data_IF_859530291601
#
_entry.id   IF_859530291601
#
_cell.length_a   1.000
_cell.length_b   1.000
_cell.length_c   1.000
_cell.angle_alpha   90.00
_cell.angle_beta   90.00
_cell.angle_gamma   90.00
#
_symmetry.space_group_name_H-M   'P 1'
#
loop_
_entity.id
_entity.type
_entity.pdbx_description
1 polymer ?
#
# COMPACT_ATOMS: atom_id res chain seq x y z
N UNK A 1 -16.71 7.84 -3.55
CA UNK A 1 -15.51 7.77 -3.80
C UNK A 1 -15.60 7.70 -5.23
N UNK A 2 -14.04 8.36 -5.94
CA UNK A 2 -14.12 8.29 -7.13
C UNK A 2 -13.07 7.03 -7.44
N UNK A 3 -12.53 6.26 -8.77
CA UNK A 3 -11.65 6.23 -9.14
C UNK A 3 -10.29 6.49 -8.83
N UNK A 4 -10.34 7.51 -9.42
CA UNK A 4 -9.13 8.68 -9.05
C UNK A 4 -9.11 9.05 -7.87
N UNK A 5 -9.73 9.29 -7.02
CA UNK A 5 -9.38 8.98 -5.31
C UNK A 5 -8.69 8.22 -4.96
N UNK A 6 -9.42 6.42 -5.48
CA UNK A 6 -9.04 5.30 -5.11
C UNK A 6 -7.74 5.43 -5.43
N UNK A 7 -7.05 5.57 -6.50
CA UNK A 7 -5.66 5.51 -7.41
C UNK A 7 -4.85 6.55 -6.09
N UNK A 8 -5.05 7.65 -6.09
CA UNK A 8 -4.49 8.37 -5.50
C UNK A 8 -4.12 8.23 -4.43
N UNK A 9 -4.92 7.34 -3.74
CA UNK A 9 -4.47 6.93 -2.17
C UNK A 9 -3.54 5.82 -1.93
N UNK A 10 -3.81 4.37 -3.62
CA UNK A 10 -2.90 3.41 -4.07
C UNK A 10 -1.53 4.07 -4.17
N UNK A 11 -0.97 5.17 -4.92
CA UNK A 11 -0.11 5.89 -5.29
C UNK A 11 0.57 6.33 -3.42
N UNK A 12 0.01 6.84 -2.89
CA UNK A 12 0.45 7.43 -1.28
C UNK A 12 1.04 6.13 -0.44
N UNK A 13 0.12 4.87 -0.34
CA UNK A 13 0.29 3.62 0.05
C UNK A 13 1.99 3.39 -0.38
N UNK A 14 1.76 3.09 -1.89
CA UNK A 14 3.21 2.65 -2.33
C UNK A 14 4.47 3.42 -1.93
N UNK A 15 4.25 4.66 -1.98
CA UNK A 15 5.46 5.66 -1.78
C UNK A 15 5.45 5.51 0.06
N UNK A 16 4.67 5.17 0.67
CA UNK A 16 4.57 4.56 2.06
C UNK A 16 5.49 3.07 2.21
N UNK A 17 5.06 1.92 1.50
CA UNK A 17 5.74 0.86 0.38
C UNK A 17 6.96 0.95 0.53
N UNK A 18 7.53 1.80 -0.11
CA UNK A 18 8.66 2.32 -0.80
C UNK A 18 9.48 2.81 0.43
N UNK A 19 9.17 3.66 1.25
CA UNK A 19 10.02 4.00 2.67
C UNK A 19 10.28 3.10 3.65
N UNK A 20 8.96 2.31 3.85
CA UNK A 20 9.29 1.22 4.52
C UNK A 20 10.32 0.00 4.53
N UNK A 21 10.07 -0.29 2.98
CA UNK A 21 11.05 -0.90 2.82
C UNK A 21 12.39 -0.51 2.65
N UNK A 22 13.28 0.65 2.38
CA UNK A 22 13.94 1.33 2.51
C UNK A 22 14.67 1.36 4.12
N UNK A 23 13.58 1.31 4.97
CA UNK A 23 13.79 1.17 6.40
C UNK A 23 13.97 0.08 6.96
N UNK A 24 13.62 -1.54 6.23
CA UNK A 24 13.96 -2.15 6.67
C UNK A 24 15.49 -3.30 6.09
N UNK A 25 15.88 -2.50 5.16
CA UNK A 25 17.16 -2.84 4.38
C UNK A 25 18.10 -1.71 4.80
N UNK A 26 17.74 -1.04 6.27
CA UNK A 26 19.05 -0.20 6.82
C UNK A 26 18.81 -0.72 8.05
N UNK A 27 17.97 -1.42 8.80
CA UNK A 27 17.85 -2.14 9.82
C UNK A 27 18.79 -3.38 9.99
N UNK A 28 19.58 -3.42 11.37
CA UNK A 28 20.09 -4.23 11.89
C UNK A 28 20.15 -5.30 12.68
N UNK A 29 19.11 -4.65 13.75
CA UNK A 29 17.96 -5.51 15.13
C UNK A 29 17.08 -6.51 14.04
N UNK A 30 17.21 -7.71 14.70
CA UNK A 30 16.49 -8.78 13.86
C UNK A 30 14.83 -8.64 14.84
N UNK A 31 14.71 -8.21 16.00
CA UNK A 31 13.36 -7.73 16.51
C UNK A 31 12.84 -6.31 15.75
N UNK A 32 13.28 -5.52 15.15
CA UNK A 32 13.20 -4.63 14.92
C UNK A 32 12.69 -4.63 13.52
N UNK A 33 13.44 -5.25 12.94
CA UNK A 33 13.32 -5.99 10.81
C UNK A 33 11.88 -7.05 11.12
N UNK A 34 11.18 -7.73 12.37
CA UNK A 34 10.35 -8.09 12.49
C UNK A 34 8.78 -6.97 12.60
N UNK A 35 9.21 -6.13 12.68
CA UNK A 35 8.17 -4.93 13.00
C UNK A 35 8.24 -4.13 11.89
N UNK A 36 9.42 -3.56 11.04
CA UNK A 36 9.27 -3.44 10.03
C UNK A 36 8.37 -4.53 8.83
N UNK A 37 8.88 -5.73 8.48
CA UNK A 37 8.30 -6.68 8.11
C UNK A 37 6.66 -6.58 8.42
N UNK A 38 6.03 -6.44 9.74
CA UNK A 38 4.44 -6.69 9.80
C UNK A 38 4.02 -5.19 9.34
N UNK A 39 5.00 -4.18 9.63
CA UNK A 39 4.43 -2.90 8.71
C UNK A 39 4.06 -3.00 7.15
N UNK A 40 4.75 -3.25 7.11
CA UNK A 40 4.80 -3.66 5.37
C UNK A 40 3.79 -4.65 4.65
N UNK A 41 3.50 -5.77 5.53
CA UNK A 41 2.47 -6.62 5.00
C UNK A 41 1.31 -5.67 4.99
N UNK A 42 1.06 -4.79 6.09
CA UNK A 42 0.00 -4.30 6.37
C UNK A 42 -0.12 -3.06 5.39
N UNK A 43 0.43 -2.40 4.70
CA UNK A 43 0.45 -1.62 4.07
C UNK A 43 0.25 -2.33 2.70
N UNK A 44 0.73 -3.18 2.35
CA UNK A 44 0.45 -4.57 1.20
C UNK A 44 -0.96 -4.76 0.96
N UNK A 45 -1.52 -4.68 2.05
CA UNK A 45 -3.24 -5.18 2.20
C UNK A 45 -4.10 -4.22 2.02
N UNK A 46 -3.55 -2.74 2.52
CA UNK A 46 -4.38 -1.50 2.17
C UNK A 46 -4.04 -1.25 1.11
N UNK A 47 -3.25 -1.42 -0.13
CA UNK A 47 -3.26 -1.24 -1.61
C UNK A 47 -3.70 -2.12 -2.25
N UNK A 48 -3.43 -3.39 -1.96
CA UNK A 48 -4.56 -4.46 -2.40
C UNK A 48 -6.20 -4.30 -2.46
N UNK A 49 -6.37 -3.92 -1.26
CA UNK A 49 -7.55 -3.05 -0.85
C UNK A 49 -8.08 -2.07 -1.75
N UNK A 50 -7.25 -0.58 -2.65
CA UNK A 50 -7.83 0.29 -2.99
C UNK A 50 -7.60 -0.02 -4.15
N UNK A 51 -6.64 -1.05 -4.80
CA UNK A 51 -6.60 -1.70 -6.55
C UNK A 51 -8.26 -2.01 -6.09
N UNK A 52 -8.56 -3.28 -5.90
CA UNK A 52 -9.28 -3.83 -5.88
C UNK A 52 -11.13 -3.04 -5.52
N UNK A 53 -10.73 -1.57 -4.75
CA UNK A 53 -12.33 -0.57 -5.25
C UNK A 53 -11.79 -0.05 -5.99
N UNK A 54 -10.62 0.10 -6.68
CA UNK A 54 -10.63 1.52 -7.91
C UNK A 54 -11.07 0.35 -9.31
N UNK A 55 -10.65 -0.83 -9.40
CA UNK A 55 -11.40 -2.00 -9.94
C UNK A 55 -12.97 -1.85 -9.96
N UNK A 56 -13.61 -1.59 -8.77
CA UNK A 56 -15.02 -2.08 -8.85
C UNK A 56 -15.47 -1.18 -9.27
N UNK A 57 -14.85 -0.02 -8.85
CA UNK A 57 -15.31 1.82 -9.05
C UNK A 57 -15.56 1.59 -10.94
N UNK A 58 -14.28 1.90 -11.37
CA UNK A 58 -13.69 1.50 -12.93
C UNK A 58 -15.37 0.54 -13.58
N UNK A 59 -15.70 -0.51 -13.23
CA UNK A 59 -16.51 -1.45 -13.61
C UNK A 59 -17.83 -0.70 -13.33
N UNK A 60 -18.15 0.14 -12.37
CA UNK A 60 -19.49 0.94 -11.85
C UNK A 60 -19.65 2.01 -12.89
N UNK A 61 -18.33 2.78 -13.37
CA UNK A 61 -18.54 3.65 -14.18
C UNK A 61 -18.27 3.36 -15.68
N UNK A 62 -18.47 2.25 -16.49
CA UNK A 62 -18.55 2.26 -17.61
C UNK A 62 -19.50 1.97 -18.28
N UNK A 63 -20.09 1.82 -19.80
CA UNK A 63 -19.97 3.11 -20.39
C UNK A 63 -21.34 3.90 -20.36
#
# INVERSE_FOLDING_TARGET
MSAEESLQRAEELLKRLEETRAKLEATEDPQEAVDVLAELAEIAKEVEAEVERAKREAQRAGP
#
